data_IF_928286615689
#
_entry.id   IF_928286615689
#
_cell.length_a   1.000
_cell.length_b   1.000
_cell.length_c   1.000
_cell.angle_alpha   90.00
_cell.angle_beta   90.00
_cell.angle_gamma   90.00
#
_symmetry.space_group_name_H-M   'P 1'
#
loop_
_entity.id
_entity.type
_entity.pdbx_description
1 polymer ?
#
# COMPACT_ATOMS: atom_id res chain seq x y z
N UNK A 1 -4.52 46.67 -37.96
CA UNK A 1 -5.02 45.01 -38.40
C UNK A 1 -4.34 43.96 -37.73
N UNK A 2 -3.49 44.12 -38.10
CA UNK A 2 -2.23 42.99 -37.93
C UNK A 2 -2.07 42.68 -36.70
N UNK A 3 -1.93 43.55 -35.58
CA UNK A 3 -2.20 43.03 -33.90
C UNK A 3 -3.20 42.38 -34.10
N UNK A 4 -4.58 42.58 -34.67
CA UNK A 4 -5.77 41.94 -33.90
C UNK A 4 -5.69 40.72 -34.72
N UNK A 5 -5.19 40.00 -35.70
CA UNK A 5 -4.96 39.17 -36.80
C UNK A 5 -4.03 38.23 -35.86
N UNK A 6 -2.90 38.68 -34.98
CA UNK A 6 -2.24 37.75 -34.29
C UNK A 6 -2.80 37.60 -33.63
N UNK A 7 -2.98 38.20 -32.54
CA UNK A 7 -4.38 37.94 -31.36
C UNK A 7 -5.48 36.51 -31.64
N UNK A 8 -5.99 36.89 -32.99
CA UNK A 8 -7.37 35.58 -33.50
C UNK A 8 -6.58 34.41 -33.37
N UNK A 9 -5.18 34.52 -34.15
CA UNK A 9 -4.67 33.38 -34.53
C UNK A 9 -4.02 32.72 -33.19
N UNK A 10 -3.36 33.37 -32.18
CA UNK A 10 -2.63 32.86 -30.93
C UNK A 10 -4.19 31.98 -30.44
N UNK A 11 -5.10 32.95 -30.04
CA UNK A 11 -6.53 32.49 -29.14
C UNK A 11 -7.07 31.24 -30.17
N UNK A 12 -7.06 31.02 -31.37
CA UNK A 12 -7.65 29.81 -31.85
C UNK A 12 -6.61 28.92 -31.48
N UNK A 13 -4.78 29.31 -31.94
CA UNK A 13 -3.93 28.12 -31.83
C UNK A 13 -4.38 27.52 -29.61
N UNK A 14 -4.90 28.44 -29.02
CA UNK A 14 -5.12 28.24 -27.25
C UNK A 14 -5.96 27.34 -27.40
N UNK A 15 -7.71 27.68 -27.95
CA UNK A 15 -8.28 26.83 -27.83
C UNK A 15 -8.78 25.63 -28.35
N UNK A 16 -7.67 25.65 -29.51
CA UNK A 16 -7.51 24.08 -30.21
C UNK A 16 -6.54 22.82 -29.72
N UNK A 17 -6.06 23.91 -28.68
CA UNK A 17 -5.21 23.05 -27.76
C UNK A 17 -5.93 22.03 -26.61
N UNK A 18 -7.04 23.29 -26.44
CA UNK A 18 -7.84 22.91 -25.15
C UNK A 18 -8.80 21.24 -25.65
N UNK A 19 -9.29 21.66 -27.04
CA UNK A 19 -9.91 20.80 -27.43
C UNK A 19 -9.29 19.00 -27.95
N UNK A 20 -7.89 19.13 -27.40
CA UNK A 20 -7.00 18.03 -27.90
C UNK A 20 -6.79 17.51 -26.45
N UNK A 21 -6.93 17.89 -25.61
CA UNK A 21 -6.70 17.29 -24.50
C UNK A 21 -7.55 16.13 -23.95
N UNK A 22 -7.17 15.21 -24.30
CA UNK A 22 -8.35 13.68 -24.54
C UNK A 22 -8.29 13.45 -23.00
N UNK A 23 -9.39 12.61 -22.77
CA UNK A 23 -9.51 12.32 -21.02
C UNK A 23 -8.28 11.18 -21.24
N UNK A 24 -7.46 11.90 -20.36
CA UNK A 24 -6.83 11.03 -19.39
C UNK A 24 -7.03 9.94 -18.94
N UNK A 25 -6.40 8.89 -19.97
CA UNK A 25 -7.17 7.46 -19.45
C UNK A 25 -6.30 7.01 -18.57
N UNK A 26 -7.16 7.28 -17.33
CA UNK A 26 -6.95 6.80 -16.05
C UNK A 26 -6.84 4.88 -15.95
N UNK A 27 -5.99 4.47 -15.88
CA UNK A 27 -5.87 3.31 -15.60
C UNK A 27 -7.00 3.10 -14.24
N UNK A 28 -8.44 2.94 -14.21
CA UNK A 28 -8.82 2.42 -13.15
C UNK A 28 -8.51 1.30 -12.15
N UNK A 29 -8.44 1.51 -10.17
CA UNK A 29 -8.64 0.34 -10.16
C UNK A 29 -9.29 -0.82 -10.37
N UNK A 30 -9.91 -1.66 -10.72
CA UNK A 30 -10.54 -2.39 -11.45
C UNK A 30 -10.61 -3.65 -9.90
N UNK A 31 -11.80 -3.93 -9.97
CA UNK A 31 -11.64 -5.43 -8.66
C UNK A 31 -10.56 -6.80 -9.12
N UNK A 32 -9.97 -6.69 -10.09
CA UNK A 32 -9.04 -7.85 -10.44
C UNK A 32 -7.86 -7.44 -9.52
N UNK A 33 -7.28 -5.87 -9.95
CA UNK A 33 -6.05 -5.75 -9.04
C UNK A 33 -6.52 -5.37 -7.69
N UNK A 34 -8.07 -4.93 -7.13
CA UNK A 34 -7.93 -4.99 -5.99
C UNK A 34 -8.38 -6.39 -4.78
N UNK A 35 -8.81 -7.35 -5.89
CA UNK A 35 -8.66 -9.14 -4.81
C UNK A 35 -7.16 -8.98 -4.73
N UNK A 36 -6.85 -9.79 -3.42
CA UNK A 36 -6.35 -9.94 -2.28
C UNK A 36 -6.78 -11.67 -2.17
N UNK A 37 -5.58 -12.14 -1.39
CA UNK A 37 -5.51 -13.38 -0.72
C UNK A 37 -5.64 -13.27 0.76
N UNK A 38 -7.11 -13.98 1.07
CA UNK A 38 -7.64 -13.84 2.33
C UNK A 38 -7.08 -14.36 3.35
N UNK A 39 -6.84 -15.59 2.89
CA UNK A 39 -6.40 -16.51 3.97
C UNK A 39 -5.05 -17.73 3.42
N UNK A 40 -4.84 -18.56 4.49
CA UNK A 40 -3.92 -19.67 3.20
C UNK A 40 -4.74 -21.18 2.21
N UNK A 41 -5.99 -21.22 3.10
CA UNK A 41 -6.83 -22.01 1.96
C UNK A 41 -7.23 -21.82 0.31
N UNK A 42 -6.82 -20.08 0.55
CA UNK A 42 -6.85 -19.94 -0.97
C UNK A 42 -7.85 -19.04 -1.43
N UNK A 43 -8.69 -18.90 -0.20
CA UNK A 43 -9.51 -17.39 -0.39
C UNK A 43 -8.98 -16.35 -1.18
N UNK A 44 -10.22 -15.77 -1.56
CA UNK A 44 -9.41 -14.42 -2.08
C UNK A 44 -10.71 -13.12 -1.46
N UNK A 45 -10.06 -11.89 -1.24
CA UNK A 45 -11.14 -10.84 -0.70
C UNK A 45 -11.10 -9.54 -2.22
N UNK A 46 -12.35 -9.07 -2.20
CA UNK A 46 -12.28 -7.39 -3.05
C UNK A 46 -11.90 -6.71 -2.19
N UNK A 47 -11.39 -5.95 -2.02
CA UNK A 47 -11.16 -4.48 -1.24
C UNK A 47 -12.12 -3.57 -1.93
N UNK A 48 -12.73 -2.22 -1.23
CA UNK A 48 -13.75 -1.95 -1.46
C UNK A 48 -12.67 -0.53 -1.52
N UNK A 49 -12.85 0.76 -2.59
CA UNK A 49 -12.36 1.51 -3.13
C UNK A 49 -11.77 2.47 -1.44
N UNK A 50 -13.00 2.57 -0.64
CA UNK A 50 -12.89 3.02 0.49
C UNK A 50 -12.01 2.19 1.52
N UNK A 51 -11.68 0.71 1.62
CA UNK A 51 -10.34 0.30 2.16
C UNK A 51 -9.05 0.47 1.94
N UNK A 52 -9.31 0.25 0.27
CA UNK A 52 -8.01 0.90 -0.66
C UNK A 52 -7.45 2.60 0.20
N UNK A 53 -8.12 3.32 0.02
CA UNK A 53 -7.80 4.60 0.34
C UNK A 53 -7.81 4.51 2.09
N UNK A 54 -8.51 4.05 2.88
CA UNK A 54 -8.09 3.88 4.30
C UNK A 54 -6.85 3.03 4.54
N UNK A 55 -6.69 1.80 3.80
CA UNK A 55 -5.06 1.20 4.26
C UNK A 55 -4.11 2.20 4.07
N UNK A 56 -3.78 2.94 2.66
CA UNK A 56 -3.18 3.70 2.52
C UNK A 56 -2.87 4.80 3.35
N UNK A 57 -3.84 5.30 4.32
CA UNK A 57 -3.72 6.43 5.13
C UNK A 57 -3.19 6.03 6.72
N UNK A 58 -3.84 4.70 6.75
CA UNK A 58 -3.42 4.14 8.15
C UNK A 58 -2.42 3.44 8.18
N UNK A 59 -1.32 2.77 7.19
CA UNK A 59 -0.11 2.57 6.49
C UNK A 59 1.03 3.64 6.74
N UNK A 60 0.29 4.43 6.17
CA UNK A 60 1.17 6.00 6.17
C UNK A 60 1.29 6.93 7.65
N UNK A 61 0.30 6.43 8.30
CA UNK A 61 0.04 6.58 9.88
C UNK A 61 0.90 5.94 10.58
N UNK A 62 0.92 4.89 10.76
CA UNK A 62 1.61 3.54 11.68
C UNK A 62 2.58 3.17 10.93
N UNK A 63 3.19 2.76 10.10
CA UNK A 63 3.89 1.83 9.17
C UNK A 63 5.22 2.34 8.07
N UNK A 64 4.30 3.94 7.52
CA UNK A 64 5.97 4.50 6.81
C UNK A 64 7.34 4.97 7.11
N UNK A 65 6.69 5.28 8.46
CA UNK A 65 8.22 5.62 8.97
C UNK A 65 9.28 4.87 8.88
N UNK A 66 9.07 3.56 9.07
CA UNK A 66 9.50 2.16 9.07
C UNK A 66 9.79 1.74 7.37
N UNK A 67 8.93 1.71 6.94
CA UNK A 67 7.99 0.97 6.09
C UNK A 67 7.73 1.66 4.42
N UNK A 68 8.29 2.87 4.60
CA UNK A 68 7.57 3.51 3.54
C UNK A 68 8.30 2.99 1.88
N UNK A 69 7.13 2.61 1.11
CA UNK A 69 7.46 1.98 0.09
C UNK A 69 7.80 0.37 -0.03
N UNK A 70 7.41 -0.33 0.72
CA UNK A 70 7.48 -2.03 1.46
C UNK A 70 9.40 -2.28 1.83
N UNK A 71 9.94 -1.68 2.11
CA UNK A 71 11.30 -1.89 2.72
C UNK A 71 11.31 -2.11 3.96
N UNK A 72 11.96 -2.36 4.85
CA UNK A 72 12.13 -2.01 6.34
C UNK A 72 13.26 -1.19 6.88
N UNK A 73 13.74 -0.04 7.07
CA UNK A 73 14.63 0.45 7.24
C UNK A 73 15.38 0.46 8.45
N UNK A 74 15.18 -0.14 9.57
CA UNK A 74 15.98 -0.69 10.81
C UNK A 74 16.37 -2.17 10.94
N UNK A 75 15.72 -2.70 9.26
CA UNK A 75 16.54 -4.32 9.21
C UNK A 75 15.92 -4.53 8.02
N UNK A 76 17.37 -4.05 6.91
CA UNK A 76 17.22 -4.31 5.31
C UNK A 76 16.52 -5.43 4.70
N UNK A 77 17.13 -6.68 5.49
CA UNK A 77 16.79 -8.16 5.40
C UNK A 77 15.73 -8.45 4.96
N UNK A 78 14.91 -7.77 5.47
CA UNK A 78 13.38 -8.26 5.55
C UNK A 78 12.25 -6.94 4.86
N UNK A 79 12.15 -7.34 4.23
CA UNK A 79 10.67 -6.30 3.22
C UNK A 79 9.23 -6.84 3.25
N UNK A 80 8.25 -6.75 2.71
CA UNK A 80 6.83 -6.47 2.61
C UNK A 80 6.46 -6.89 1.08
N UNK A 81 7.34 -7.28 0.56
CA UNK A 81 7.12 -7.98 -1.47
C UNK A 81 6.50 -9.34 -0.76
N UNK A 82 5.34 -9.91 -1.60
CA UNK A 82 4.91 -11.16 -1.46
C UNK A 82 5.67 -12.01 -1.32
N UNK A 83 6.92 -12.63 -2.00
CA UNK A 83 7.92 -13.57 -1.82
C UNK A 83 8.61 -13.75 -0.34
N UNK A 84 9.25 -12.40 0.14
CA UNK A 84 9.29 -12.47 1.36
C UNK A 84 7.96 -13.17 2.32
N UNK A 85 6.71 -11.75 2.57
CA UNK A 85 5.88 -12.73 3.24
C UNK A 85 5.38 -13.99 3.40
N UNK A 86 5.61 -14.57 2.40
CA UNK A 86 5.19 -16.07 1.76
C UNK A 86 6.26 -17.31 2.57
N UNK A 87 7.25 -16.57 2.46
CA UNK A 87 8.23 -17.51 2.91
C UNK A 87 8.20 -17.36 4.72
N UNK A 88 7.73 -16.00 5.25
CA UNK A 88 7.68 -16.52 6.75
C UNK A 88 6.80 -17.41 6.73
N UNK A 89 7.19 -17.96 8.54
CA UNK A 89 6.23 -18.60 9.66
C UNK A 89 5.86 -18.30 10.47
N UNK A 90 4.38 -17.79 10.35
CA UNK A 90 3.53 -18.20 9.25
C UNK A 90 3.38 -17.44 8.51
N UNK A 91 3.08 -18.28 7.25
CA UNK A 91 2.67 -17.46 6.06
C UNK A 91 2.38 -15.52 6.34
N UNK A 92 2.49 -14.75 5.89
CA UNK A 92 1.84 -13.64 6.15
C UNK A 92 1.39 -13.17 4.73
N UNK A 93 1.43 -13.69 3.61
CA UNK A 93 1.32 -13.06 2.48
C UNK A 93 -0.13 -13.00 1.91
N UNK A 94 -1.23 -13.06 3.02
CA UNK A 94 -2.70 -13.40 3.25
C UNK A 94 -2.93 -12.11 4.10
N UNK A 95 -4.59 -12.06 4.38
CA UNK A 95 -4.77 -10.81 5.23
C UNK A 95 -5.14 -11.23 6.74
N UNK A 96 -5.19 -12.34 6.97
CA UNK A 96 -5.54 -13.19 8.12
C UNK A 96 -4.02 -13.15 8.66
N UNK A 97 -2.89 -13.01 8.37
CA UNK A 97 -1.52 -13.41 8.72
C UNK A 97 -0.84 -12.11 8.93
N UNK A 98 -1.04 -11.10 7.86
CA UNK A 98 -0.88 -9.85 8.29
C UNK A 98 -1.62 -9.29 9.43
N UNK A 99 -2.75 -9.66 9.46
CA UNK A 99 -3.54 -9.23 10.91
C UNK A 99 -3.33 -9.90 11.68
N UNK A 100 -2.78 -10.75 12.07
CA UNK A 100 -2.80 -11.26 13.49
C UNK A 100 -1.08 -10.82 13.70
N UNK A 101 -0.27 -10.85 12.67
CA UNK A 101 0.89 -10.12 12.53
C UNK A 101 1.32 -8.89 13.46
N UNK A 102 0.01 -7.88 12.81
CA UNK A 102 -0.40 -6.60 13.75
C UNK A 102 -0.99 -6.50 15.14
N UNK A 103 -1.37 -7.82 15.21
CA UNK A 103 -2.10 -8.09 16.68
C UNK A 103 -1.03 -8.56 17.69
N UNK A 104 0.21 -9.46 16.98
CA UNK A 104 1.47 -10.14 18.03
C UNK A 104 2.10 -10.49 16.81
N UNK A 105 3.01 -9.81 16.53
CA UNK A 105 4.29 -9.64 15.74
C UNK A 105 5.61 -10.74 15.90
N UNK A 106 6.44 -11.55 15.25
CA UNK A 106 6.77 -12.82 15.88
C UNK A 106 8.04 -12.38 14.68
N UNK A 107 9.34 -12.93 15.04
CA UNK A 107 10.55 -12.88 14.11
C UNK A 107 9.89 -13.97 12.58
N UNK A 108 10.75 -14.24 12.08
CA UNK A 108 10.80 -14.19 9.96
C UNK A 108 10.50 -15.84 10.14
N UNK A 109 11.16 -16.29 11.03
CA UNK A 109 10.83 -17.81 12.13
C UNK A 109 10.03 -18.43 12.36
N UNK A 110 8.94 -17.70 12.98
CA UNK A 110 8.40 -17.17 13.97
C UNK A 110 8.01 -17.68 15.47
N UNK A 111 9.64 -18.15 15.57
CA UNK A 111 10.02 -18.64 17.12
C UNK A 111 10.03 -17.59 18.34
N UNK A 112 10.00 -16.26 18.08
CA UNK A 112 9.95 -15.34 18.70
C UNK A 112 9.24 -14.33 18.89
N UNK A 113 8.43 -14.07 19.74
CA UNK A 113 7.39 -13.27 19.64
C UNK A 113 8.05 -11.55 19.77
N UNK A 114 7.64 -10.77 19.28
CA UNK A 114 8.57 -8.91 18.78
C UNK A 114 7.54 -8.16 19.62
N UNK A 115 6.40 -8.29 19.92
CA UNK A 115 6.08 -6.73 19.99
C UNK A 115 6.75 -5.90 21.10
N UNK A 116 7.41 -6.28 21.79
CA UNK A 116 8.41 -5.07 22.77
C UNK A 116 9.39 -4.07 21.62
N UNK A 117 9.49 -4.85 20.56
CA UNK A 117 10.20 -3.93 19.64
C UNK A 117 9.51 -3.75 18.43
N UNK A 118 8.02 -4.38 18.26
CA UNK A 118 7.58 -3.67 16.86
C UNK A 118 6.01 -3.39 17.23
N UNK A 119 5.42 -2.56 16.62
CA UNK A 119 4.05 -2.16 16.39
C UNK A 119 3.18 -3.45 16.57
N UNK A 120 1.99 -2.95 17.39
CA UNK A 120 1.17 -4.39 17.61
C UNK A 120 -0.27 -3.73 18.28
N UNK A 121 -0.80 -4.31 18.49
CA UNK A 121 -1.94 -4.34 19.30
C UNK A 121 -1.93 -4.56 20.48
N UNK A 122 -1.25 -6.26 20.67
CA UNK A 122 -0.63 -6.52 21.81
C UNK A 122 0.46 -5.60 22.98
N UNK A 123 1.10 -5.00 22.25
CA UNK A 123 2.43 -3.31 22.77
C UNK A 123 1.51 -2.21 22.32
N UNK A 124 -0.01 -2.09 21.97
CA UNK A 124 -0.08 -0.90 21.98
C UNK A 124 -0.32 0.41 23.54
N UNK A 125 0.21 -0.70 24.67
CA UNK A 125 0.70 0.67 26.15
C UNK A 125 2.00 1.19 25.89
N UNK A 126 3.03 0.68 24.74
CA UNK A 126 4.06 1.34 24.76
C UNK A 126 4.26 2.04 23.19
N UNK A 127 3.54 1.44 22.10
CA UNK A 127 3.14 1.86 20.51
C UNK A 127 1.86 2.30 20.13
N UNK A 128 1.76 4.08 21.03
CA UNK A 128 0.28 4.61 21.29
C UNK A 128 -0.83 4.76 19.81
N UNK A 129 0.00 4.64 19.07
CA UNK A 129 -0.70 4.82 17.50
C UNK A 129 -1.30 3.91 17.00
N UNK A 130 -0.91 2.48 17.81
CA UNK A 130 -1.97 1.21 17.83
C UNK A 130 -3.05 0.74 18.40
N UNK A 131 -3.41 2.14 19.37
CA UNK A 131 -4.73 1.93 20.18
C UNK A 131 -5.78 2.56 19.62
N UNK A 132 -5.52 3.07 18.20
CA UNK A 132 -6.86 3.42 17.66
C UNK A 132 -7.12 2.20 16.67
N UNK A 133 -6.36 1.05 16.26
CA UNK A 133 -6.69 0.46 15.44
C UNK A 133 -7.77 -0.44 15.64
N UNK A 134 -8.91 -0.62 14.78
CA UNK A 134 -10.17 -1.33 14.83
C UNK A 134 -9.44 -2.84 14.12
N UNK A 135 -10.48 -3.63 13.93
CA UNK A 135 -10.11 -4.70 13.39
C UNK A 135 -10.43 -4.65 11.87
N UNK A 136 -11.70 -3.54 11.88
CA UNK A 136 -11.48 -3.03 10.07
C UNK A 136 -10.32 -2.62 9.16
N UNK A 137 -9.42 -1.74 10.41
CA UNK A 137 -8.37 -1.31 10.13
C UNK A 137 -7.41 -1.63 9.54
N UNK A 138 -7.03 -2.78 10.75
CA UNK A 138 -5.89 -3.92 10.63
C UNK A 138 -6.39 -4.50 9.18
N UNK A 139 -7.63 -4.90 8.94
CA UNK A 139 -7.82 -5.50 7.39
C UNK A 139 -7.85 -4.70 6.56
N UNK A 140 -7.79 -3.24 6.59
CA UNK A 140 -7.45 -2.31 5.56
C UNK A 140 -5.87 -2.04 5.15
N UNK A 141 -5.39 -1.98 6.53
CA UNK A 141 -3.69 -1.97 6.60
C UNK A 141 -2.94 -2.94 5.60
N UNK A 142 -3.71 -4.30 5.94
CA UNK A 142 -3.17 -5.81 5.32
C UNK A 142 -3.70 -5.41 4.04
N UNK A 143 -4.53 -5.03 3.21
CA UNK A 143 -4.79 -5.05 2.10
C UNK A 143 -4.07 -3.73 1.81
N UNK A 144 -3.68 -2.92 2.28
CA UNK A 144 -2.68 -1.82 1.36
C UNK A 144 -1.56 -2.62 0.98
N UNK A 145 -1.06 -3.57 1.79
CA UNK A 145 0.37 -4.11 1.95
C UNK A 145 0.65 -4.95 0.69
N UNK A 146 -0.81 -5.56 0.49
CA UNK A 146 -0.90 -6.99 -0.37
C UNK A 146 -1.76 -5.94 -1.97
N UNK A 147 -2.13 -4.79 -2.09
CA UNK A 147 -2.22 -4.27 -3.30
C UNK A 147 -1.02 -3.45 -3.87
N UNK A 148 -0.17 -2.82 -2.66
CA UNK A 148 0.93 -2.04 -3.40
C UNK A 148 1.84 -2.50 -4.55
N UNK A 149 2.12 -3.63 -4.07
CA UNK A 149 3.49 -4.66 -5.36
C UNK A 149 2.30 -5.16 -6.60
N UNK A 150 1.40 -4.93 -6.93
CA UNK A 150 0.37 -4.73 -7.81
C UNK A 150 0.25 -3.65 -8.32
N UNK A 151 0.30 -2.96 -7.97
CA UNK A 151 0.45 -1.43 -8.57
C UNK A 151 1.93 -0.85 -8.90
N UNK A 152 2.63 -0.89 -8.40
CA UNK A 152 4.07 -0.49 -8.77
C UNK A 152 5.13 -1.25 -8.33
N UNK A 153 4.75 -2.65 -8.42
CA UNK A 153 5.79 -3.62 -9.28
C UNK A 153 6.77 -4.05 -8.45
N UNK A 154 8.10 -4.37 -8.99
CA UNK A 154 9.42 -4.31 -8.40
C UNK A 154 9.81 -2.86 -7.11
N UNK A 155 8.92 -1.98 -7.31
CA UNK A 155 9.49 -0.35 -6.73
C UNK A 155 8.99 -0.88 -5.26
N UNK A 156 7.72 -1.86 -5.13
CA UNK A 156 7.64 -2.69 -3.73
C UNK A 156 8.90 -2.97 -2.91
N UNK A 157 9.56 -2.47 -2.15
CA UNK A 157 10.38 -3.70 -1.56
C UNK A 157 12.02 -3.28 -2.10
N UNK A 158 12.09 -2.90 -3.51
CA UNK A 158 13.09 -2.80 -4.05
C UNK A 158 13.50 -1.67 -3.36
N UNK A 159 13.26 -0.39 -2.87
CA UNK A 159 14.22 0.47 -2.20
C UNK A 159 14.44 1.51 -3.16
N UNK A 160 15.86 2.30 -3.27
CA UNK A 160 16.24 3.14 -3.89
C UNK A 160 16.60 3.01 -5.15
N UNK A 161 16.77 1.81 -5.62
CA UNK A 161 17.55 1.60 -7.35
C UNK A 161 16.19 1.81 -7.62
N UNK A 162 14.77 1.69 -7.39
CA UNK A 162 13.47 1.59 -8.14
C UNK A 162 12.82 2.85 -7.98
N UNK A 163 13.22 3.95 -7.54
CA UNK A 163 12.74 5.40 -7.01
C UNK A 163 12.93 5.76 -8.63
#
# INVERSE_FOLDING_TARGET
MFRRLIGVVVATLLLTFQLVVGSATALELDEAIRTVPLNDQGDTVVLSLKQVKEGKRLFQFACAQCHAGGVTKTNQNVGLEPETLALASPNRNNIEGLVDYMKNPTTYDGEIEISEIHPSLKSADIFTEMRIFTEDDLVATAGHILLQPKIVGDKWGGGKIYY
#
